data_IF_744404045546
#
_entry.id   IF_744404045546
#
_cell.length_a   1.000
_cell.length_b   1.000
_cell.length_c   1.000
_cell.angle_alpha   90.00
_cell.angle_beta   90.00
_cell.angle_gamma   90.00
#
_symmetry.space_group_name_H-M   'P 1'
#
loop_
_entity.id
_entity.type
_entity.pdbx_description
1 polymer ?
#
# COMPACT_ATOMS: atom_id res chain seq x y z
N UNK A 1 -45.12 -14.80 -11.29
CA UNK A 1 -43.87 -14.31 -12.55
C UNK A 1 -43.10 -13.13 -12.48
N UNK A 2 -43.54 -12.32 -12.49
CA UNK A 2 -42.90 -10.49 -12.76
C UNK A 2 -41.89 -10.41 -11.62
N UNK A 3 -42.15 -10.67 -10.61
CA UNK A 3 -41.59 -10.51 -9.05
C UNK A 3 -40.25 -11.28 -9.10
N UNK A 4 -40.25 -12.18 -9.71
CA UNK A 4 -39.20 -13.94 -9.68
C UNK A 4 -37.77 -12.82 -10.91
N UNK A 5 -38.57 -12.60 -11.81
CA UNK A 5 -37.44 -12.08 -12.92
C UNK A 5 -37.26 -10.52 -12.20
N UNK A 6 -37.87 -9.70 -11.74
CA UNK A 6 -37.03 -8.16 -11.16
C UNK A 6 -36.36 -8.42 -9.88
N UNK A 7 -36.46 -10.15 -9.06
CA UNK A 7 -35.09 -9.92 -8.18
C UNK A 7 -33.99 -10.61 -8.70
N UNK A 8 -34.22 -11.07 -9.73
CA UNK A 8 -33.11 -11.65 -10.57
C UNK A 8 -32.12 -10.65 -11.58
N UNK A 9 -33.25 -10.01 -12.13
CA UNK A 9 -32.69 -8.50 -12.52
C UNK A 9 -31.46 -7.37 -11.79
N UNK A 10 -32.65 -7.27 -10.58
CA UNK A 10 -31.50 -6.71 -9.34
C UNK A 10 -30.62 -7.27 -8.43
N UNK A 11 -30.37 -8.40 -8.61
CA UNK A 11 -29.40 -9.36 -7.67
C UNK A 11 -28.61 -9.37 -9.07
N UNK A 12 -28.51 -9.24 -10.30
CA UNK A 12 -27.21 -9.19 -11.43
C UNK A 12 -27.10 -7.76 -11.47
N UNK A 13 -27.49 -6.83 -11.35
CA UNK A 13 -27.27 -5.69 -11.52
C UNK A 13 -26.17 -4.96 -9.88
N UNK A 14 -26.79 -5.42 -9.27
CA UNK A 14 -26.45 -5.20 -7.70
C UNK A 14 -24.91 -6.30 -7.89
N UNK A 15 -24.84 -7.47 -8.28
CA UNK A 15 -23.48 -8.14 -8.73
C UNK A 15 -23.13 -7.64 -9.88
N UNK A 16 -23.41 -6.38 -11.02
CA UNK A 16 -22.53 -5.86 -11.82
C UNK A 16 -21.50 -4.81 -11.01
N UNK A 17 -22.46 -3.97 -10.38
CA UNK A 17 -22.12 -2.98 -9.55
C UNK A 17 -20.98 -2.86 -8.47
N UNK A 18 -20.87 -4.72 -8.00
CA UNK A 18 -20.32 -5.01 -7.19
C UNK A 18 -18.85 -5.49 -8.32
N UNK A 19 -19.05 -5.92 -9.29
CA UNK A 19 -18.33 -6.34 -10.07
C UNK A 19 -17.48 -5.17 -10.25
N UNK A 20 -18.17 -3.98 -10.87
CA UNK A 20 -17.36 -3.05 -11.55
C UNK A 20 -16.75 -1.98 -10.08
N UNK A 21 -16.82 -2.32 -9.10
CA UNK A 21 -16.61 -0.93 -7.76
C UNK A 21 -15.53 -1.94 -7.42
N UNK A 22 -14.85 -3.31 -7.80
CA UNK A 22 -14.08 -5.03 -7.11
C UNK A 22 -12.78 -4.62 -8.24
N UNK A 23 -13.96 -4.35 -9.72
CA UNK A 23 -12.47 -4.34 -10.64
C UNK A 23 -11.74 -2.61 -10.69
N UNK A 24 -12.49 -1.61 -10.58
CA UNK A 24 -11.90 -0.52 -10.41
C UNK A 24 -11.32 -0.04 -8.94
N UNK A 25 -11.38 -1.56 -7.66
CA UNK A 25 -10.13 -1.26 -6.57
C UNK A 25 -8.85 -2.57 -7.01
N UNK A 26 -9.07 -3.38 -7.88
CA UNK A 26 -8.34 -4.32 -8.36
C UNK A 26 -7.37 -3.36 -9.33
N UNK A 27 -7.23 -2.17 -10.15
CA UNK A 27 -6.93 -1.61 -11.01
C UNK A 27 -5.85 -0.73 -10.10
N UNK A 28 -6.60 -0.09 -9.24
CA UNK A 28 -6.27 0.80 -8.35
C UNK A 28 -4.90 0.20 -7.50
N UNK A 29 -5.23 -1.14 -6.96
CA UNK A 29 -4.69 -1.85 -6.55
C UNK A 29 -2.83 -2.52 -7.49
N UNK A 30 -3.45 -3.11 -8.69
CA UNK A 30 -2.12 -3.25 -9.52
C UNK A 30 -1.51 -1.51 -9.91
N UNK A 31 -2.18 -0.93 -9.83
CA UNK A 31 -1.43 0.51 -10.39
C UNK A 31 -0.56 0.94 -8.98
N UNK A 32 -0.98 0.61 -7.22
CA UNK A 32 -0.13 1.22 -6.34
C UNK A 32 1.03 0.40 -6.15
N UNK A 33 0.40 -1.24 -6.54
CA UNK A 33 1.72 -1.69 -6.48
C UNK A 33 3.16 -2.06 -7.62
N UNK A 34 2.25 -1.57 -8.51
CA UNK A 34 3.44 -1.29 -9.68
C UNK A 34 4.43 0.21 -9.80
N UNK A 35 3.74 1.09 -8.80
CA UNK A 35 4.72 2.18 -8.37
C UNK A 35 5.46 1.94 -7.61
N UNK A 36 4.90 0.72 -6.28
CA UNK A 36 5.46 0.50 -5.28
C UNK A 36 6.96 -0.11 -5.50
N UNK A 37 6.39 -1.32 -6.79
CA UNK A 37 7.85 -2.04 -7.09
C UNK A 37 8.81 -1.44 -8.14
N UNK A 38 8.15 -0.02 -8.58
CA UNK A 38 9.40 0.73 -9.83
C UNK A 38 9.95 1.70 -8.59
N UNK A 39 9.85 1.84 -7.62
CA UNK A 39 10.25 3.04 -6.44
C UNK A 39 11.27 1.38 -5.70
N UNK A 40 10.80 0.59 -5.63
CA UNK A 40 11.87 -0.31 -5.42
C UNK A 40 13.21 -0.90 -5.81
N UNK A 41 12.12 -1.41 -7.31
CA UNK A 41 13.88 -1.24 -7.91
C UNK A 41 14.77 0.04 -8.15
N UNK A 42 14.10 0.84 -8.27
CA UNK A 42 15.19 2.48 -8.22
C UNK A 42 16.02 2.38 -6.70
N UNK A 43 15.34 2.22 -5.77
CA UNK A 43 15.54 2.76 -4.51
C UNK A 43 17.16 1.21 -4.36
N UNK A 44 16.99 -0.16 -4.80
CA UNK A 44 17.78 -0.88 -4.69
C UNK A 44 18.74 -0.61 -6.07
N UNK A 45 18.86 0.19 -7.34
CA UNK A 45 19.89 0.20 -7.98
C UNK A 45 20.66 1.61 -7.59
N UNK A 46 20.16 2.76 -6.28
CA UNK A 46 20.90 3.28 -5.76
C UNK A 46 21.22 2.73 -4.47
N UNK A 47 20.92 1.99 -4.25
CA UNK A 47 21.72 1.24 -3.23
C UNK A 47 23.50 0.38 -3.43
N UNK A 48 23.01 -0.31 -5.14
CA UNK A 48 23.64 -0.42 -4.95
C UNK A 48 24.94 0.45 -5.91
N UNK A 49 24.68 1.26 -6.48
CA UNK A 49 25.83 2.48 -6.64
C UNK A 49 26.04 3.20 -5.55
N UNK A 50 25.46 2.94 -4.17
CA UNK A 50 26.33 3.84 -2.80
C UNK A 50 26.98 2.37 -2.83
N UNK A 51 27.06 1.10 -2.45
CA UNK A 51 28.20 -0.03 -2.33
C UNK A 51 29.61 0.29 -2.72
N UNK A 52 29.09 0.07 -4.29
CA UNK A 52 30.40 0.42 -5.12
C UNK A 52 31.06 1.72 -4.68
N UNK A 53 30.23 2.87 -4.47
CA UNK A 53 31.17 4.27 -4.26
C UNK A 53 31.84 4.23 -2.51
N UNK A 54 31.27 3.20 -1.66
CA UNK A 54 31.65 2.81 -0.68
C UNK A 54 32.97 1.78 -0.45
N UNK A 55 33.02 0.97 -1.58
CA UNK A 55 33.86 0.38 -2.01
C UNK A 55 34.90 1.15 -2.49
N UNK A 56 34.87 1.72 -3.25
CA UNK A 56 36.02 3.15 -3.70
C UNK A 56 36.47 3.74 -2.39
N UNK A 57 35.65 4.53 -1.58
CA UNK A 57 36.21 5.26 -0.64
C UNK A 57 36.94 4.38 0.66
N UNK A 58 36.64 3.04 0.64
CA UNK A 58 37.26 1.98 1.62
C UNK A 58 38.70 2.07 0.43
N UNK A 59 39.04 1.77 -0.83
CA UNK A 59 40.18 1.37 -0.97
C UNK A 59 40.78 2.95 -1.60
N UNK A 60 40.14 3.86 -1.49
CA UNK A 60 41.11 5.06 -1.22
C UNK A 60 41.47 5.65 0.01
N UNK A 61 41.21 5.06 1.27
CA UNK A 61 41.30 5.46 2.39
C UNK A 61 42.27 4.10 3.01
N UNK A 62 41.96 3.24 2.60
CA UNK A 62 43.06 1.90 3.21
C UNK A 62 44.28 1.99 3.33
N UNK A 63 45.19 2.84 2.32
CA UNK A 63 46.65 2.41 2.03
C UNK A 63 47.00 3.71 3.20
N UNK A 64 46.31 4.52 3.26
CA UNK A 64 46.53 6.14 3.96
C UNK A 64 46.47 5.15 5.92
N UNK A 65 45.62 4.35 6.08
CA UNK A 65 45.41 3.98 7.18
C UNK A 65 46.33 2.91 7.67
N UNK A 66 47.15 2.27 6.52
CA UNK A 66 48.00 1.27 6.34
C UNK A 66 49.22 1.77 7.03
N UNK A 67 49.66 2.71 6.37
CA UNK A 67 50.72 3.24 5.84
C UNK A 67 50.89 4.58 8.17
N UNK A 68 49.63 4.74 8.60
CA UNK A 68 49.47 5.40 9.57
C UNK A 68 49.73 6.90 9.50
N UNK A 69 49.38 7.46 8.06
CA UNK A 69 49.14 8.57 7.72
C UNK A 69 47.75 9.08 7.15
N UNK A 70 46.81 9.12 8.39
CA UNK A 70 45.26 9.54 7.80
C UNK A 70 45.61 11.04 7.71
N UNK A 71 46.18 11.92 8.14
CA UNK A 71 46.38 13.29 8.23
C UNK A 71 46.70 13.44 6.94
N UNK A 72 46.80 12.74 5.72
CA UNK A 72 46.75 13.66 4.64
C UNK A 72 46.00 12.70 3.82
N UNK A 73 44.90 12.45 4.09
CA UNK A 73 43.36 11.81 3.53
C UNK A 73 43.28 13.06 2.79
N UNK A 74 43.43 14.59 3.59
CA UNK A 74 42.78 15.51 3.31
C UNK A 74 43.45 16.41 2.24
N UNK A 75 44.15 16.08 2.20
CA UNK A 75 45.01 16.55 0.39
C UNK A 75 44.84 15.42 -0.75
N UNK A 76 43.93 14.66 -0.56
CA UNK A 76 43.42 13.55 -1.60
C UNK A 76 42.24 14.22 -2.37
N UNK A 77 42.63 14.87 -3.64
CA UNK A 77 42.12 15.71 -4.31
C UNK A 77 40.25 15.20 -4.80
N UNK A 78 40.36 13.90 -4.59
CA UNK A 78 38.77 13.38 -4.86
C UNK A 78 38.29 12.82 -3.80
N UNK A 79 38.69 12.71 -2.51
CA UNK A 79 37.84 11.94 -1.61
C UNK A 79 36.62 13.09 -1.07
N UNK A 80 36.81 14.13 -1.22
CA UNK A 80 35.69 15.17 -0.90
C UNK A 80 34.60 15.07 -1.28
N UNK A 81 34.77 14.66 -3.27
CA UNK A 81 33.60 14.36 -3.78
C UNK A 81 33.20 12.86 -3.65
N UNK A 82 33.99 12.03 -3.73
CA UNK A 82 33.68 10.58 -3.71
C UNK A 82 32.50 10.77 -1.94
N UNK A 83 32.88 11.44 -0.85
CA UNK A 83 32.22 11.42 -0.02
C UNK A 83 30.67 12.11 0.06
N UNK A 84 30.66 13.58 -1.07
CA UNK A 84 29.77 14.59 -1.25
C UNK A 84 28.47 13.08 -2.27
N UNK A 85 28.98 12.63 -2.87
CA UNK A 85 28.27 11.53 -4.28
C UNK A 85 27.62 10.58 -3.54
N UNK A 86 28.44 9.65 -2.09
CA UNK A 86 28.28 9.02 -1.17
C UNK A 86 26.51 9.77 -0.40
N UNK A 87 26.78 10.57 0.00
CA UNK A 87 25.64 11.23 1.09
C UNK A 87 24.71 11.65 0.32
N UNK A 88 24.61 12.56 -1.07
CA UNK A 88 23.61 12.59 -2.37
C UNK A 88 22.94 11.21 -2.07
N UNK A 89 23.73 10.13 -2.92
CA UNK A 89 22.97 9.09 -3.01
C UNK A 89 21.98 8.29 -1.89
N UNK A 90 22.99 8.48 -0.61
CA UNK A 90 22.10 8.32 0.91
C UNK A 90 20.84 9.31 0.80
N UNK A 91 20.87 10.88 0.33
CA UNK A 91 19.29 11.22 0.82
C UNK A 91 18.59 10.88 -0.16
N UNK A 92 18.89 10.22 -1.81
CA UNK A 92 18.06 10.05 -2.28
C UNK A 92 17.47 8.39 -2.72
N UNK A 93 18.32 7.42 -1.73
CA UNK A 93 17.31 6.53 -1.10
C UNK A 93 16.53 7.04 0.23
N UNK A 94 16.87 7.61 1.30
CA UNK A 94 15.96 8.06 2.17
C UNK A 94 14.34 8.69 1.60
N UNK A 95 14.32 9.35 0.64
CA UNK A 95 13.32 10.08 -0.27
C UNK A 95 12.67 9.24 -0.68
N UNK A 96 13.43 8.26 -1.51
CA UNK A 96 12.57 7.14 -2.35
C UNK A 96 12.00 5.57 -1.23
N UNK A 97 12.40 5.79 0.00
CA UNK A 97 11.91 4.96 1.05
C UNK A 97 10.81 5.72 2.00
N UNK A 98 10.66 7.08 2.45
CA UNK A 98 9.71 8.34 2.12
C UNK A 98 8.77 7.65 1.26
N UNK A 99 9.03 7.59 0.04
CA UNK A 99 7.73 7.77 -0.65
C UNK A 99 6.83 6.36 -0.83
N UNK A 100 8.08 5.25 -0.36
CA UNK A 100 7.36 4.05 -0.51
C UNK A 100 6.58 3.94 0.85
N UNK A 101 6.77 4.26 2.46
CA UNK A 101 6.13 4.12 2.68
C UNK A 101 4.47 5.00 3.13
N UNK A 102 5.01 5.78 2.66
CA UNK A 102 3.50 7.05 2.04
C UNK A 102 2.67 6.07 1.59
N UNK A 103 2.87 5.77 0.40
CA UNK A 103 1.28 4.71 -0.51
C UNK A 103 1.34 3.43 0.22
N UNK A 104 2.04 2.86 0.62
CA UNK A 104 1.75 1.41 2.02
C UNK A 104 1.15 2.51 2.09
N UNK A 105 0.99 3.63 3.86
CA UNK A 105 -0.22 4.21 4.64
C UNK A 105 -1.01 4.66 4.26
N UNK A 106 -1.21 5.11 2.56
CA UNK A 106 -2.50 5.35 1.78
C UNK A 106 -3.18 4.06 1.53
N UNK A 107 -2.22 3.10 1.53
CA UNK A 107 -2.90 1.73 0.70
C UNK A 107 -3.67 1.39 2.22
N UNK A 108 -3.08 1.34 3.58
CA UNK A 108 -3.76 0.55 4.64
C UNK A 108 -4.97 1.51 5.11
N UNK A 109 -4.99 2.63 4.70
CA UNK A 109 -6.34 3.29 5.27
C UNK A 109 -7.33 3.17 4.24
N UNK A 110 -6.88 2.84 3.06
CA UNK A 110 -7.89 3.35 1.79
C UNK A 110 -8.28 1.57 2.30
N UNK A 111 -8.04 0.58 2.94
CA UNK A 111 -8.37 -0.89 2.90
C UNK A 111 -9.30 -1.03 4.33
N UNK A 112 -8.86 -0.30 5.22
CA UNK A 112 -9.69 -0.28 6.47
C UNK A 112 -11.14 0.40 6.38
N UNK A 113 -11.24 1.46 4.93
CA UNK A 113 -12.28 2.54 5.21
C UNK A 113 -13.36 1.43 4.14
N UNK A 114 -12.99 0.78 3.38
CA UNK A 114 -13.47 -0.32 2.71
C UNK A 114 -14.18 -1.10 3.09
N UNK A 115 -13.17 -1.78 4.02
CA UNK A 115 -14.21 -2.87 5.04
C UNK A 115 -14.84 -2.35 6.29
N UNK A 116 -15.04 -0.60 6.64
CA UNK A 116 -15.65 -0.10 7.20
C UNK A 116 -17.21 -0.29 6.74
N UNK A 117 -16.91 0.32 5.50
CA UNK A 117 -17.86 0.39 4.66
C UNK A 117 -19.05 -0.60 4.73
N UNK A 118 -18.05 -2.07 3.94
CA UNK A 118 -18.56 -3.45 3.70
C UNK A 118 -19.55 -3.88 4.65
N UNK A 119 -18.55 -3.34 6.48
CA UNK A 119 -19.68 -3.78 7.79
C UNK A 119 -20.66 -3.29 7.76
N UNK A 120 -20.92 -1.81 7.26
CA UNK A 120 -21.63 -1.42 7.58
C UNK A 120 -22.85 -1.53 6.89
N UNK A 121 -22.62 -1.83 5.52
CA UNK A 121 -23.47 -2.72 4.38
C UNK A 121 -24.22 -3.70 5.11
N UNK A 122 -23.47 -4.66 5.53
CA UNK A 122 -24.03 -6.06 6.67
C UNK A 122 -24.98 -5.59 7.81
N UNK A 123 -24.31 -4.83 8.16
CA UNK A 123 -25.19 -4.62 9.78
C UNK A 123 -26.57 -3.93 9.09
N UNK A 124 -26.81 -2.85 7.96
CA UNK A 124 -27.83 -2.59 7.60
C UNK A 124 -29.06 -3.84 7.09
N UNK A 125 -27.90 -4.77 6.33
CA UNK A 125 -28.96 -5.74 6.05
C UNK A 125 -29.32 -6.91 7.14
N UNK A 126 -28.48 -7.12 8.52
CA UNK A 126 -28.82 -7.72 9.61
C UNK A 126 -30.40 -6.99 9.57
N UNK A 127 -29.67 -5.68 10.49
CA UNK A 127 -31.37 -5.04 10.51
C UNK A 127 -32.35 -4.94 10.28
N UNK A 128 -32.86 -5.25 8.81
CA UNK A 128 -33.54 -5.34 7.81
C UNK A 128 -33.87 -6.47 8.15
N UNK A 129 -33.58 -8.19 8.45
CA UNK A 129 -33.56 -9.33 8.79
C UNK A 129 -34.26 -9.61 9.79
N UNK A 130 -33.42 -8.94 10.78
CA UNK A 130 -34.16 -8.75 12.23
C UNK A 130 -35.55 -7.96 12.13
N UNK A 131 -35.95 -6.95 11.68
CA UNK A 131 -37.36 -6.25 11.38
C UNK A 131 -37.98 -7.04 11.20
N UNK A 132 -38.03 -7.56 9.89
CA UNK A 132 -39.00 -8.88 9.01
C UNK A 132 -39.36 -10.04 9.98
N UNK A 133 -38.11 -10.70 10.75
CA UNK A 133 -38.36 -11.32 11.92
C UNK A 133 -39.46 -10.97 12.78
N UNK A 134 -39.03 -9.98 12.99
CA UNK A 134 -39.74 -9.34 14.62
C UNK A 134 -41.73 -9.41 13.91
N UNK A 135 -41.88 -9.03 12.35
CA UNK A 135 -42.96 -8.79 11.80
C UNK A 135 -43.77 -9.64 11.83
N UNK A 136 -43.16 -11.05 11.26
CA UNK A 136 -43.43 -12.54 11.28
C UNK A 136 -44.01 -12.91 12.75
N UNK A 137 -43.32 -12.66 13.68
CA UNK A 137 -43.17 -13.05 15.17
C UNK A 137 -44.75 -12.63 15.55
N UNK A 138 -44.85 -11.20 15.11
CA UNK A 138 -45.90 -10.38 15.45
C UNK A 138 -47.20 -10.96 15.03
N UNK A 139 -47.21 -11.20 13.70
CA UNK A 139 -48.28 -12.03 13.28
C UNK A 139 -48.75 -13.35 13.51
N UNK A 140 -47.56 -14.42 14.00
CA UNK A 140 -47.86 -15.62 14.51
C UNK A 140 -48.25 -15.49 15.91
N UNK A 141 -48.13 -14.31 16.71
CA UNK A 141 -48.74 -13.87 17.86
C UNK A 141 -50.33 -13.24 17.95
N UNK A 142 -50.32 -12.83 17.46
CA UNK A 142 -51.68 -12.10 16.69
C UNK A 142 -52.70 -13.35 16.40
N UNK A 143 -52.42 -13.95 15.53
CA UNK A 143 -52.89 -15.30 15.15
C UNK A 143 -53.22 -16.39 16.45
N UNK A 144 -52.81 -16.67 17.84
CA UNK A 144 -52.34 -17.42 18.43
C UNK A 144 -53.16 -16.61 19.46
N UNK A 145 -53.52 -15.47 19.43
CA UNK A 145 -54.39 -14.51 20.41
C UNK A 145 -55.80 -14.74 20.08
N UNK A 146 -56.34 -15.58 19.00
CA UNK A 146 -57.59 -15.48 18.00
C UNK A 146 -57.71 -17.00 18.59
#
# INVERSE_FOLDING_TARGET
MKDLLEKLKKGVEESFDALRDNAVSIKDIAGDYGKIAKLRFEKHQLQSAREKKLTLLGKTIYPYMLENRPEHLREHETLPMLVDEIKNLDNQIELLQLAIKDIAAREIQKTRRTEKEALYRQIEALEEQIEKRLNELKAVRDALDK
#
